data_IF_188081308985
#
_entry.id   IF_188081308985
#
_cell.length_a   1.000
_cell.length_b   1.000
_cell.length_c   1.000
_cell.angle_alpha   90.00
_cell.angle_beta   90.00
_cell.angle_gamma   90.00
#
_symmetry.space_group_name_H-M   'P 1'
#
loop_
_entity.id
_entity.type
_entity.pdbx_description
1 polymer ?
#
# COMPACT_ATOMS: atom_id res chain seq x y z
N UNK A 1 42.09 -37.25 1.48
CA UNK A 1 41.75 -35.58 2.01
C UNK A 1 41.51 -34.92 0.79
N UNK A 2 40.88 -35.09 -0.09
CA UNK A 2 40.83 -34.12 -1.36
C UNK A 2 39.23 -33.76 -1.03
N UNK A 3 37.97 -34.45 -0.54
CA UNK A 3 36.61 -34.03 -0.68
C UNK A 3 36.27 -32.81 0.14
N UNK A 4 36.69 -32.84 1.16
CA UNK A 4 36.78 -31.39 2.39
C UNK A 4 36.91 -29.63 1.03
N UNK A 5 38.01 -30.10 0.63
CA UNK A 5 38.48 -29.01 -0.45
C UNK A 5 37.79 -28.36 -1.71
N UNK A 6 37.07 -29.20 -2.33
CA UNK A 6 36.30 -29.44 -3.11
C UNK A 6 35.01 -28.50 -2.45
N UNK A 7 34.10 -29.32 -1.61
CA UNK A 7 33.33 -28.55 -0.97
C UNK A 7 33.25 -27.20 -0.84
N UNK A 8 34.20 -26.78 -0.15
CA UNK A 8 34.69 -25.29 0.01
C UNK A 8 34.61 -24.35 -0.83
N UNK A 9 34.90 -24.40 -2.09
CA UNK A 9 34.85 -23.87 -3.49
C UNK A 9 33.39 -23.75 -3.86
N UNK A 10 32.78 -24.94 -3.85
CA UNK A 10 31.94 -24.98 -4.47
C UNK A 10 30.84 -24.26 -3.81
N UNK A 11 30.27 -24.33 -2.24
CA UNK A 11 29.64 -23.42 -1.15
C UNK A 11 29.79 -22.04 -1.34
N UNK A 12 31.37 -21.34 -1.59
CA UNK A 12 31.32 -20.09 -2.07
C UNK A 12 31.07 -19.55 -3.20
N UNK A 13 30.90 -20.64 -4.41
CA UNK A 13 30.03 -20.37 -5.42
C UNK A 13 28.58 -20.16 -5.19
N UNK A 14 28.11 -21.00 -4.74
CA UNK A 14 26.76 -21.01 -4.29
C UNK A 14 26.34 -19.56 -3.19
N UNK A 15 27.24 -19.19 -2.25
CA UNK A 15 26.83 -18.29 -1.46
C UNK A 15 26.85 -17.24 -2.69
N UNK A 16 27.96 -16.95 -3.41
CA UNK A 16 28.33 -15.73 -4.74
C UNK A 16 26.87 -15.93 -5.49
N UNK A 17 26.56 -16.83 -6.13
CA UNK A 17 24.92 -16.76 -6.47
C UNK A 17 23.99 -16.56 -5.68
N UNK A 18 23.60 -16.87 -4.63
CA UNK A 18 22.48 -16.29 -3.90
C UNK A 18 22.83 -14.74 -3.86
N UNK A 19 24.21 -14.48 -3.38
CA UNK A 19 23.99 -12.89 -2.61
C UNK A 19 24.08 -12.19 -4.08
N UNK A 20 24.30 -12.46 -4.98
CA UNK A 20 23.80 -11.68 -6.47
C UNK A 20 22.07 -12.11 -6.87
N UNK A 21 21.69 -13.41 -6.73
CA UNK A 21 20.26 -13.09 -6.83
C UNK A 21 19.86 -11.89 -5.49
N UNK A 22 20.37 -12.50 -4.01
CA UNK A 22 19.42 -11.56 -3.57
C UNK A 22 19.78 -9.98 -3.50
N UNK A 23 20.89 -9.15 -4.20
CA UNK A 23 21.01 -8.05 -4.79
C UNK A 23 20.22 -7.39 -5.39
N UNK A 24 20.03 -8.40 -6.80
CA UNK A 24 18.87 -8.15 -7.83
C UNK A 24 17.63 -8.16 -7.38
N UNK A 25 17.14 -8.74 -5.82
CA UNK A 25 15.47 -8.83 -5.95
C UNK A 25 15.22 -7.36 -5.07
N UNK A 26 16.57 -7.26 -4.39
CA UNK A 26 16.15 -6.33 -3.02
C UNK A 26 16.16 -4.93 -4.07
N UNK A 27 16.91 -4.81 -4.91
CA UNK A 27 17.20 -3.51 -5.76
C UNK A 27 16.07 -3.31 -6.51
N UNK A 28 15.33 -4.26 -7.26
CA UNK A 28 13.68 -4.55 -8.12
C UNK A 28 12.99 -4.14 -6.91
N UNK A 29 12.45 -5.04 -5.99
CA UNK A 29 11.85 -4.31 -4.96
C UNK A 29 12.07 -2.91 -3.95
N UNK A 30 12.95 -2.22 -3.94
CA UNK A 30 13.37 -0.84 -3.51
C UNK A 30 12.99 -0.08 -4.34
N UNK A 31 13.33 -0.32 -6.02
CA UNK A 31 13.28 0.56 -6.68
C UNK A 31 11.35 0.73 -7.54
N UNK A 32 10.73 -0.48 -7.01
CA UNK A 32 9.22 -0.22 -7.22
C UNK A 32 8.40 0.65 -5.90
N UNK A 33 9.25 1.30 -5.16
CA UNK A 33 8.92 2.10 -3.97
C UNK A 33 7.94 3.42 -4.22
N UNK A 34 8.94 4.14 -5.20
CA UNK A 34 8.45 5.12 -6.31
C UNK A 34 6.82 5.67 -7.01
N UNK A 35 6.95 4.09 -8.06
CA UNK A 35 6.42 3.76 -9.22
C UNK A 35 4.63 3.47 -8.05
N UNK A 36 5.26 2.40 -7.14
CA UNK A 36 3.80 2.38 -6.16
C UNK A 36 3.05 3.48 -5.33
N UNK A 37 4.14 4.20 -4.94
CA UNK A 37 3.43 5.53 -4.54
C UNK A 37 2.70 6.21 -5.04
N UNK A 38 3.54 6.29 -6.64
CA UNK A 38 2.40 7.44 -7.17
C UNK A 38 1.45 7.04 -7.49
N UNK A 39 1.40 5.28 -8.07
CA UNK A 39 0.24 4.79 -8.35
C UNK A 39 -0.85 5.01 -7.34
N UNK A 40 -0.51 5.11 -5.51
CA UNK A 40 -1.17 4.73 -4.90
C UNK A 40 -2.39 6.11 -4.52
N UNK A 41 -1.06 7.73 -4.81
CA UNK A 41 -1.68 8.77 -4.79
C UNK A 41 -2.41 8.90 -6.11
N UNK A 42 -2.66 8.53 -7.09
CA UNK A 42 -3.50 8.36 -8.41
C UNK A 42 -4.69 7.70 -8.06
N UNK A 43 -5.08 6.64 -8.11
CA UNK A 43 -5.86 5.75 -7.09
C UNK A 43 -6.88 6.73 -6.06
N UNK A 44 -6.01 7.35 -5.09
CA UNK A 44 -6.59 8.06 -4.02
C UNK A 44 -7.08 9.29 -4.46
N UNK A 45 -6.88 10.03 -5.75
CA UNK A 45 -6.84 11.47 -5.63
C UNK A 45 -8.58 10.91 -6.67
N UNK A 46 -8.13 10.10 -8.24
CA UNK A 46 -8.58 9.82 -8.90
C UNK A 46 -9.97 9.10 -8.93
N UNK A 47 -9.97 7.80 -8.72
CA UNK A 47 -10.75 7.43 -8.29
C UNK A 47 -11.73 7.15 -7.11
N UNK A 48 -10.89 7.04 -6.03
CA UNK A 48 -11.79 6.57 -4.74
C UNK A 48 -12.15 7.54 -4.71
N UNK A 49 -11.42 9.63 -4.72
CA UNK A 49 -12.16 10.60 -3.78
C UNK A 49 -13.22 11.01 -5.11
N UNK A 50 -13.34 10.84 -6.29
CA UNK A 50 -14.45 10.99 -7.26
C UNK A 50 -15.73 10.17 -7.16
N UNK A 51 -15.17 8.37 -6.85
CA UNK A 51 -16.27 7.84 -6.34
C UNK A 51 -17.09 8.63 -5.26
N UNK A 52 -16.80 8.60 -3.86
CA UNK A 52 -16.85 8.74 -2.41
C UNK A 52 -17.39 10.12 -2.80
N UNK A 53 -17.37 11.31 -3.89
CA UNK A 53 -17.78 12.37 -3.80
C UNK A 53 -19.44 12.69 -4.71
N UNK A 54 -19.44 11.52 -5.69
CA UNK A 54 -20.43 10.85 -5.98
C UNK A 54 -21.50 10.45 -5.27
N UNK A 55 -21.06 9.54 -4.37
CA UNK A 55 -21.74 8.75 -3.07
C UNK A 55 -22.26 9.61 -1.87
N UNK A 56 -20.96 10.81 -1.96
CA UNK A 56 -22.12 11.79 -0.62
C UNK A 56 -23.07 12.68 -1.52
N UNK A 57 -23.04 12.74 -2.82
CA UNK A 57 -24.44 14.28 -3.32
C UNK A 57 -25.41 13.32 -3.71
N UNK A 58 -25.29 11.63 -4.01
CA UNK A 58 -26.31 10.78 -4.16
C UNK A 58 -27.35 10.32 -2.46
N UNK A 59 -26.34 10.23 -1.45
CA UNK A 59 -26.38 10.18 0.05
C UNK A 59 -27.32 11.24 0.85
N UNK A 60 -26.38 12.49 0.23
CA UNK A 60 -27.28 13.55 0.77
C UNK A 60 -28.67 14.11 -0.02
N UNK A 61 -28.69 13.82 -1.12
CA UNK A 61 -30.67 13.85 -1.41
C UNK A 61 -31.12 13.02 -0.63
N UNK A 62 -31.07 11.50 -0.53
CA UNK A 62 -31.55 10.42 -0.12
C UNK A 62 -31.65 10.87 1.01
N UNK A 63 -30.87 11.57 2.15
CA UNK A 63 -31.07 12.02 3.33
C UNK A 63 -32.55 13.61 3.47
N UNK A 64 -32.31 14.09 2.55
CA UNK A 64 -33.12 15.10 2.44
C UNK A 64 -34.42 14.46 2.38
N UNK A 65 -34.74 13.66 1.17
CA UNK A 65 -36.18 12.87 0.54
C UNK A 65 -36.28 12.28 2.00
N UNK A 66 -35.94 11.72 3.04
CA UNK A 66 -36.25 10.64 4.20
C UNK A 66 -36.55 12.14 4.87
N UNK A 67 -35.81 12.90 5.26
CA UNK A 67 -36.02 14.19 5.86
C UNK A 67 -37.51 14.73 5.88
N UNK A 68 -37.60 15.18 4.41
CA UNK A 68 -38.94 15.68 3.91
C UNK A 68 -40.05 14.60 4.49
N UNK A 69 -39.70 13.11 4.05
CA UNK A 69 -40.85 12.11 4.59
C UNK A 69 -41.11 12.57 5.93
N UNK A 70 -39.93 12.12 6.59
CA UNK A 70 -40.40 12.06 7.97
C UNK A 70 -41.45 13.69 8.25
N UNK A 71 -40.85 14.90 7.66
CA UNK A 71 -41.64 15.53 8.37
C UNK A 71 -43.29 16.28 8.04
N UNK A 72 -43.22 15.56 6.65
CA UNK A 72 -44.53 15.16 5.98
C UNK A 72 -45.54 14.39 6.90
N UNK A 73 -45.33 13.27 7.57
CA UNK A 73 -45.43 12.29 8.56
C UNK A 73 -45.60 12.62 9.83
N UNK A 74 -44.65 13.81 10.74
CA UNK A 74 -45.08 14.41 11.69
C UNK A 74 -46.31 15.29 11.57
N UNK A 75 -46.37 16.06 10.11
CA UNK A 75 -47.52 17.24 10.08
C UNK A 75 -49.05 16.71 10.18
N UNK A 76 -48.91 15.25 9.92
CA UNK A 76 -50.59 14.03 9.85
C UNK A 76 -50.45 13.80 10.60
N UNK A 77 -49.60 13.58 11.80
CA UNK A 77 -49.85 12.95 12.92
C UNK A 77 -50.24 14.51 14.14
N UNK A 78 -49.94 15.35 13.77
CA UNK A 78 -50.61 16.74 14.38
C UNK A 78 -51.78 16.98 13.87
N UNK A 79 -51.97 16.75 12.70
CA UNK A 79 -53.41 16.98 11.89
C UNK A 79 -53.90 15.95 10.99
N UNK A 80 -54.37 15.17 11.64
CA UNK A 80 -55.03 14.07 11.18
C UNK A 80 -56.27 14.32 9.80
N UNK A 81 -55.87 13.55 8.39
CA UNK A 81 -57.03 13.79 7.75
C UNK A 81 -56.60 14.40 6.61
N UNK A 82 -54.91 15.34 6.50
CA UNK A 82 -54.59 16.45 5.50
C UNK A 82 -53.97 15.71 4.61
N UNK A 83 -53.79 13.78 4.68
CA UNK A 83 -53.21 13.57 3.95
C UNK A 83 -53.00 11.78 3.49
N UNK A 84 -52.93 11.40 2.38
CA UNK A 84 -53.11 9.99 2.42
C UNK A 84 -52.69 9.32 3.34
N UNK A 85 -52.75 8.08 3.90
CA UNK A 85 -52.27 7.48 5.12
C UNK A 85 -51.41 6.66 4.79
N UNK A 86 -49.90 7.23 5.51
CA UNK A 86 -48.52 7.19 5.01
C UNK A 86 -47.98 5.94 6.43
N UNK A 87 -47.05 5.93 5.63
CA UNK A 87 -46.16 4.95 7.00
C UNK A 87 -46.08 5.86 8.32
N UNK A 88 -46.07 4.97 9.36
CA UNK A 88 -45.67 5.78 10.40
C UNK A 88 -44.53 6.81 10.86
N UNK A 89 -44.95 7.53 11.55
CA UNK A 89 -43.57 9.17 11.33
C UNK A 89 -42.45 8.44 12.41
N UNK A 90 -42.69 7.24 13.13
CA UNK A 90 -41.58 6.69 13.36
C UNK A 90 -40.76 5.66 12.25
N UNK A 91 -40.93 5.16 11.49
CA UNK A 91 -40.91 4.48 10.56
C UNK A 91 -39.58 5.56 9.73
N UNK A 92 -40.67 6.53 9.64
CA UNK A 92 -39.76 7.45 8.54
C UNK A 92 -38.88 8.45 9.36
N UNK A 93 -38.86 7.96 10.95
CA UNK A 93 -37.63 8.49 11.35
C UNK A 93 -36.74 7.91 11.70
N UNK A 94 -36.98 6.77 11.46
CA UNK A 94 -35.80 5.15 11.33
C UNK A 94 -35.03 5.25 9.93
N UNK A 95 -35.81 5.42 8.86
CA UNK A 95 -35.38 5.62 7.52
C UNK A 95 -34.70 7.14 7.15
N UNK A 96 -34.74 8.04 8.03
CA UNK A 96 -34.00 9.34 8.04
C UNK A 96 -32.90 9.14 8.72
N UNK A 97 -33.06 8.57 10.00
CA UNK A 97 -31.59 8.51 10.94
C UNK A 97 -30.71 7.68 9.70
N UNK A 98 -31.24 6.11 9.37
CA UNK A 98 -30.35 5.51 8.68
C UNK A 98 -29.90 6.23 7.20
N UNK A 99 -30.60 7.12 6.59
CA UNK A 99 -30.14 7.78 5.69
C UNK A 99 -29.02 8.74 5.96
N UNK A 100 -29.00 9.23 7.11
CA UNK A 100 -28.14 10.10 7.66
C UNK A 100 -26.82 9.74 7.75
N UNK A 101 -27.09 8.54 8.70
CA UNK A 101 -25.44 7.65 9.22
C UNK A 101 -24.99 7.04 7.72
N UNK A 102 -25.39 6.83 6.31
CA UNK A 102 -25.09 6.38 5.20
C UNK A 102 -24.52 7.57 4.58
N UNK A 103 -25.21 8.75 5.74
CA UNK A 103 -24.55 10.13 4.55
C UNK A 103 -22.98 10.71 5.48
N UNK A 104 -22.79 10.58 6.54
CA UNK A 104 -22.06 10.97 7.31
C UNK A 104 -20.58 9.84 7.44
N UNK A 105 -21.21 8.62 6.97
CA UNK A 105 -20.17 7.72 6.42
C UNK A 105 -19.53 8.11 5.22
N UNK A 106 -20.18 8.37 4.33
CA UNK A 106 -19.42 9.17 3.08
C UNK A 106 -18.59 10.33 3.35
N UNK A 107 -18.50 11.64 4.41
CA UNK A 107 -18.38 12.53 4.72
C UNK A 107 -16.93 12.17 5.27
N UNK A 108 -16.83 10.50 6.28
CA UNK A 108 -16.02 10.26 6.73
C UNK A 108 -14.71 9.70 6.15
N UNK A 109 -15.00 8.96 5.08
CA UNK A 109 -14.47 8.08 3.78
C UNK A 109 -13.82 9.63 3.28
N UNK A 110 -14.00 10.32 2.62
CA UNK A 110 -13.60 11.51 1.71
C UNK A 110 -12.72 11.85 2.88
N UNK A 111 -12.94 12.44 3.94
CA UNK A 111 -11.89 13.02 5.51
C UNK A 111 -10.82 12.62 5.05
N UNK A 112 -11.15 10.71 5.55
CA UNK A 112 -9.94 9.89 5.47
C UNK A 112 -9.11 9.74 4.12
N UNK A 113 -9.34 9.60 2.97
CA UNK A 113 -8.92 9.77 1.19
C UNK A 113 -7.69 11.53 1.52
N UNK A 114 -8.98 12.45 2.13
CA UNK A 114 -7.94 13.69 2.19
C UNK A 114 -6.60 13.36 3.01
N UNK A 115 -7.08 13.03 4.42
CA UNK A 115 -5.15 12.58 5.27
C UNK A 115 -4.59 11.70 4.65
N UNK A 116 -4.76 10.69 3.77
CA UNK A 116 -3.75 9.38 2.90
C UNK A 116 -3.27 10.64 1.99
N UNK A 117 -4.03 11.18 1.31
CA UNK A 117 -3.23 12.12 0.32
C UNK A 117 -2.39 13.19 0.82
N UNK A 118 -2.82 13.73 1.97
CA UNK A 118 -1.59 14.88 2.55
C UNK A 118 -0.44 13.83 3.40
N UNK A 119 -0.48 12.55 3.69
CA UNK A 119 0.65 11.62 4.84
C UNK A 119 1.25 11.78 2.72
N UNK A 120 1.32 10.78 2.33
CA UNK A 120 1.25 10.51 0.81
C UNK A 120 2.59 11.61 0.45
N UNK A 121 1.89 13.45 0.47
CA UNK A 121 2.63 14.34 -0.05
C UNK A 121 3.35 14.35 0.80
N UNK A 122 3.29 14.65 2.08
CA UNK A 122 4.45 15.07 3.14
C UNK A 122 5.44 13.88 3.51
N UNK A 123 5.28 12.63 3.70
CA UNK A 123 6.23 11.68 3.84
C UNK A 123 7.01 10.69 3.04
N UNK A 124 6.06 11.08 1.85
CA UNK A 124 6.11 9.63 0.53
C UNK A 124 7.50 10.47 -0.06
N UNK A 125 7.70 11.15 -0.66
CA UNK A 125 9.41 11.57 -0.82
C UNK A 125 10.52 11.22 -0.34
N UNK A 126 10.28 11.29 1.66
CA UNK A 126 11.07 11.09 2.26
C UNK A 126 11.63 9.27 2.16
N UNK A 127 10.28 8.99 2.22
CA UNK A 127 10.60 7.12 1.92
C UNK A 127 10.58 6.64 0.66
N UNK A 128 10.63 7.11 -0.32
CA UNK A 128 11.06 7.04 -1.77
C UNK A 128 12.53 7.27 -1.05
N UNK A 129 13.68 8.97 -1.43
CA UNK A 129 14.84 8.99 -0.65
C UNK A 129 15.55 8.04 -0.07
N UNK A 130 14.77 7.14 1.06
CA UNK A 130 15.35 5.99 1.82
C UNK A 130 15.19 4.65 1.48
N UNK A 131 14.42 4.54 0.70
CA UNK A 131 14.58 3.42 -0.46
C UNK A 131 15.57 3.63 -1.61
N UNK A 132 15.66 4.42 -1.88
CA UNK A 132 17.04 4.41 -3.11
C UNK A 132 18.29 4.63 -2.09
N UNK A 133 18.34 5.12 -1.30
CA UNK A 133 19.38 5.32 -0.29
C UNK A 133 19.90 4.17 0.29
N UNK A 134 19.15 2.83 0.55
CA UNK A 134 19.02 1.66 1.08
C UNK A 134 19.74 1.06 -0.03
N UNK A 135 19.04 1.09 -1.55
CA UNK A 135 18.81 0.32 -2.47
C UNK A 135 20.77 0.72 -2.90
N UNK A 136 21.07 1.87 -2.78
CA UNK A 136 22.44 1.67 -3.12
C UNK A 136 23.86 1.32 -2.13
N UNK A 137 22.92 1.23 -0.88
CA UNK A 137 23.97 1.12 0.35
C UNK A 137 24.03 -0.34 -0.13
N UNK A 138 22.78 -1.42 -0.20
CA UNK A 138 22.62 -2.67 -0.26
C UNK A 138 23.70 -3.24 -1.36
N UNK A 139 23.46 -2.64 -2.34
CA UNK A 139 24.32 -2.54 -3.86
C UNK A 139 25.73 -2.64 -3.76
N UNK A 140 26.46 -1.60 -3.00
CA UNK A 140 27.61 -1.32 -2.46
C UNK A 140 27.89 -2.56 -1.16
N UNK A 141 27.53 -3.02 -0.46
CA UNK A 141 27.81 -3.95 0.30
C UNK A 141 27.64 -5.48 -0.50
N UNK A 142 26.61 -5.64 -1.10
CA UNK A 142 26.79 -7.15 -2.13
C UNK A 142 27.80 -6.92 -3.05
N UNK A 143 28.59 -6.03 -3.82
CA UNK A 143 29.55 -5.61 -4.51
C UNK A 143 31.27 -6.32 -4.02
N UNK A 144 31.07 -5.81 -2.44
CA UNK A 144 31.96 -5.66 -1.72
C UNK A 144 32.10 -7.21 -1.11
N UNK A 145 31.10 -7.93 -0.95
CA UNK A 145 31.02 -9.29 -0.38
C UNK A 145 30.93 -10.22 -1.58
N UNK A 146 30.56 -9.72 -2.48
CA UNK A 146 31.05 -10.69 -4.06
C UNK A 146 32.54 -10.88 -4.00
N UNK A 147 32.95 -9.44 -4.25
CA UNK A 147 34.52 -9.41 -4.64
C UNK A 147 35.15 -10.11 -3.25
N UNK A 148 34.84 -9.90 -1.73
CA UNK A 148 35.70 -11.01 -1.33
C UNK A 148 35.29 -12.30 -1.24
N UNK A 149 34.57 -12.94 -1.70
CA UNK A 149 34.45 -14.07 -2.33
C UNK A 149 34.88 -14.70 -3.35
N UNK A 150 34.95 -13.31 -4.26
CA UNK A 150 35.66 -14.04 -5.49
C UNK A 150 37.46 -14.07 -5.08
N UNK A 151 37.93 -12.88 -4.26
CA UNK A 151 39.32 -12.99 -4.05
C UNK A 151 39.78 -14.81 -3.20
N UNK A 152 38.57 -14.46 -2.60
CA UNK A 152 39.10 -15.77 -1.66
C UNK A 152 38.87 -17.19 -2.08
N UNK A 153 38.06 -17.31 -3.22
CA UNK A 153 37.58 -18.56 -4.14
C UNK A 153 39.46 -18.57 -5.17
N UNK A 154 39.78 -17.51 -5.99
CA UNK A 154 41.25 -17.36 -6.07
C UNK A 154 42.21 -17.55 -5.22
N UNK A 155 42.15 -17.28 -3.96
CA UNK A 155 43.07 -17.73 -3.38
C UNK A 155 43.67 -19.30 -3.20
N UNK A 156 42.00 -19.66 -2.78
CA UNK A 156 42.03 -21.26 -2.03
C UNK A 156 42.51 -21.78 -3.68
N UNK A 157 42.29 -21.42 -4.87
CA UNK A 157 42.80 -22.01 -6.26
C UNK A 157 44.23 -22.49 -6.38
N UNK A 158 44.73 -21.10 -5.58
CA UNK A 158 46.23 -21.14 -6.10
C UNK A 158 47.23 -22.43 -5.13
N UNK A 159 46.22 -22.31 -3.86
CA UNK A 159 47.36 -23.23 -3.08
C UNK A 159 46.47 -24.94 -3.53
N UNK A 160 45.93 -25.25 -4.29
CA UNK A 160 45.55 -26.10 -4.96
C UNK A 160 46.37 -27.08 -6.05
N UNK A 161 47.16 -25.71 -6.70
CA UNK A 161 47.90 -26.00 -7.76
C UNK A 161 49.32 -26.85 -7.59
N UNK A 162 49.13 -28.53 -7.73
CA UNK A 162 50.61 -29.07 -7.10
C UNK A 162 51.84 -28.22 -7.51
N UNK A 163 52.66 -28.03 -6.88
CA UNK A 163 54.19 -27.76 -7.15
C UNK A 163 54.89 -28.44 -8.32
N UNK A 164 55.75 -27.97 -8.67
CA UNK A 164 56.32 -28.80 -10.11
C UNK A 164 57.09 -29.99 -9.29
N UNK A 165 56.49 -31.49 -10.11
CA UNK A 165 57.41 -32.36 -9.22
C UNK A 165 59.06 -32.47 -9.64
N UNK A 166 59.63 -32.08 -9.21
CA UNK A 166 61.05 -32.40 -9.16
C UNK A 166 61.67 -33.69 -9.11
#
# INVERSE_FOLDING_TARGET
MSTARLRDTACLAEVRRALAVFRTRCAAALGQAGPALMATDEHLRLELARHWQRELIRREEAWQEARRAWLAAADEVRHPGRGPGRASAEDERVAMDRARARRDEAEERLAAIRTWVNRLNSDGGGLVHRCRSAALALDDDAQRAIATLDALAAAIATYQVPGPTS
#
